data_IF_979461349557
#
_entry.id   IF_979461349557
#
_cell.length_a   1.000
_cell.length_b   1.000
_cell.length_c   1.000
_cell.angle_alpha   90.00
_cell.angle_beta   90.00
_cell.angle_gamma   90.00
#
_symmetry.space_group_name_H-M   'P 1'
#
loop_
_entity.id
_entity.type
_entity.pdbx_description
1 polymer ?
#
# COMPACT_ATOMS: atom_id res chain seq x y z
N UNK A 1 7.63 -24.74 -2.26
CA UNK A 1 8.45 -23.84 -2.64
C UNK A 1 8.93 -23.68 -1.48
N UNK A 2 10.28 -23.08 -1.35
CA UNK A 2 10.39 -22.71 0.01
C UNK A 2 10.24 -20.75 0.40
N UNK A 3 10.06 -21.10 1.65
CA UNK A 3 9.23 -19.87 2.35
C UNK A 3 9.74 -18.81 1.70
N UNK A 4 11.24 -18.52 1.58
CA UNK A 4 12.54 -17.51 0.93
C UNK A 4 11.92 -16.82 -0.51
N UNK A 5 11.32 -18.23 -1.29
CA UNK A 5 10.86 -18.32 -2.38
C UNK A 5 9.25 -17.46 -2.73
N UNK A 6 8.51 -17.69 -2.04
CA UNK A 6 7.31 -17.47 -1.67
C UNK A 6 7.22 -16.02 -1.31
N UNK A 7 8.25 -15.41 -0.30
CA UNK A 7 8.37 -13.73 0.31
C UNK A 7 8.94 -13.04 -0.90
N UNK A 8 9.93 -14.06 -1.56
CA UNK A 8 10.74 -13.13 -2.64
C UNK A 8 9.40 -12.39 -3.98
N UNK A 9 8.68 -13.65 -4.09
CA UNK A 9 7.36 -13.35 -5.18
C UNK A 9 6.81 -12.57 -4.84
N UNK A 10 5.89 -12.35 -3.63
CA UNK A 10 5.25 -11.41 -2.70
C UNK A 10 6.14 -9.82 -2.45
N UNK A 11 7.39 -9.84 -2.67
CA UNK A 11 8.13 -8.54 -2.55
C UNK A 11 8.31 -8.13 -3.62
N UNK A 12 8.46 -8.80 -4.99
CA UNK A 12 8.46 -8.53 -6.11
C UNK A 12 6.95 -7.78 -6.50
N UNK A 13 5.86 -8.28 -6.58
CA UNK A 13 4.69 -7.94 -6.91
C UNK A 13 4.46 -6.48 -6.04
N UNK A 14 4.51 -6.89 -4.74
CA UNK A 14 4.50 -5.85 -3.91
C UNK A 14 5.17 -4.04 -4.40
N UNK A 15 6.32 -4.29 -4.71
CA UNK A 15 7.29 -3.22 -5.30
C UNK A 15 6.76 -2.50 -6.55
N UNK A 16 5.99 -3.57 -7.54
CA UNK A 16 5.94 -3.65 -8.94
C UNK A 16 4.26 -2.87 -8.53
N UNK A 17 4.02 -2.85 -7.37
CA UNK A 17 2.52 -2.45 -7.66
C UNK A 17 2.37 -1.17 -6.97
N UNK A 18 3.66 -1.34 -6.05
CA UNK A 18 3.89 0.10 -5.28
C UNK A 18 4.59 1.49 -6.46
N UNK A 19 5.28 1.13 -7.14
CA UNK A 19 5.52 1.99 -7.85
C UNK A 19 4.93 2.19 -9.20
N UNK A 20 3.85 1.26 -9.69
CA UNK A 20 2.78 0.69 -10.61
C UNK A 20 1.91 2.43 -10.43
N UNK A 21 1.40 2.15 -8.92
CA UNK A 21 0.49 3.02 -8.48
C UNK A 21 1.31 4.25 -8.19
N UNK A 22 2.34 4.63 -7.57
CA UNK A 22 2.84 5.96 -7.35
C UNK A 22 3.02 6.68 -8.51
N UNK A 23 3.52 5.94 -9.76
CA UNK A 23 3.58 6.48 -10.72
C UNK A 23 2.17 7.09 -11.68
N UNK A 24 1.17 5.59 -11.46
CA UNK A 24 -0.09 6.64 -11.75
C UNK A 24 -0.99 7.87 -11.44
N UNK A 25 -0.24 7.55 -9.54
CA UNK A 25 -0.74 9.16 -8.74
C UNK A 25 0.06 10.02 -9.39
N UNK A 26 1.34 9.64 -9.35
CA UNK A 26 2.29 11.48 -9.41
C UNK A 26 1.83 11.53 -11.27
N UNK A 27 1.57 10.80 -12.10
CA UNK A 27 1.33 11.54 -13.48
C UNK A 27 -0.27 11.90 -13.13
N UNK A 28 -1.33 11.57 -12.70
CA UNK A 28 -2.79 11.94 -12.72
C UNK A 28 -3.08 12.97 -11.85
N UNK A 29 -2.24 13.01 -10.36
CA UNK A 29 -2.47 13.81 -9.55
C UNK A 29 -1.50 14.85 -9.20
N UNK A 30 -0.51 14.76 -9.51
CA UNK A 30 0.67 15.98 -9.76
C UNK A 30 -0.17 17.04 -10.88
N UNK A 31 -0.77 17.03 -11.68
CA UNK A 31 -1.07 18.05 -13.18
C UNK A 31 -1.90 18.96 -12.33
N UNK A 32 -2.69 18.57 -11.03
CA UNK A 32 -4.21 19.44 -10.73
C UNK A 32 -4.01 19.89 -9.25
N UNK A 33 -2.79 19.02 -8.23
CA UNK A 33 -2.60 19.87 -6.69
C UNK A 33 -1.28 20.77 -6.87
N UNK A 34 -1.63 21.80 -7.22
CA UNK A 34 -0.37 23.01 -6.65
C UNK A 34 -0.05 23.08 -5.42
N UNK A 35 -0.25 21.80 -4.18
CA UNK A 35 -0.45 22.06 -2.99
C UNK A 35 0.47 20.65 -2.51
N UNK A 36 1.72 20.83 -2.97
CA UNK A 36 2.87 19.73 -2.85
C UNK A 36 3.46 19.06 -1.76
N UNK A 37 2.31 17.71 -1.56
CA UNK A 37 2.35 16.96 -0.54
C UNK A 37 2.76 15.88 -0.66
N UNK A 38 3.92 15.63 -1.08
CA UNK A 38 4.60 14.41 -1.28
C UNK A 38 3.96 13.19 -0.51
N UNK A 39 4.01 13.46 0.75
CA UNK A 39 3.43 12.38 1.73
C UNK A 39 1.98 11.37 1.77
N UNK A 40 0.89 12.54 1.31
CA UNK A 40 0.00 12.32 0.82
C UNK A 40 -0.16 11.29 -0.26
N UNK A 41 0.29 11.13 -1.22
CA UNK A 41 0.60 10.84 -2.40
C UNK A 41 1.20 9.28 -1.84
N UNK A 42 2.30 9.62 -1.16
CA UNK A 42 2.52 8.58 -0.41
C UNK A 42 1.84 7.61 0.12
N UNK A 43 1.15 8.16 1.10
CA UNK A 43 -0.03 7.21 1.90
C UNK A 43 -0.89 6.57 0.71
N UNK A 44 -1.42 7.51 -0.47
CA UNK A 44 -2.58 7.06 -1.12
C UNK A 44 -1.88 5.40 -1.77
N UNK A 45 -0.63 6.18 -2.72
CA UNK A 45 0.17 4.64 -3.19
C UNK A 45 0.56 3.90 -2.53
N UNK A 46 0.90 4.09 -1.45
CA UNK A 46 0.98 2.58 -0.44
C UNK A 46 -0.29 2.03 -0.18
N UNK A 47 -1.41 2.43 0.18
CA UNK A 47 -2.87 2.18 0.26
C UNK A 47 -3.26 1.35 -0.35
N UNK A 48 -2.52 1.91 -1.83
CA UNK A 48 -3.16 0.79 -3.34
C UNK A 48 -2.40 -0.14 -3.41
N UNK A 49 -1.02 -0.28 -3.07
CA UNK A 49 -0.12 -1.68 -3.18
C UNK A 49 -0.78 -2.39 -2.47
N UNK A 50 -0.55 -2.18 -1.31
CA UNK A 50 -1.47 -3.47 -0.22
C UNK A 50 -2.52 -3.97 -0.50
N UNK A 51 -3.73 -2.99 -0.60
CA UNK A 51 -4.70 -4.05 -1.39
C UNK A 51 -4.40 -4.88 -2.76
N UNK A 52 -3.76 -3.81 -3.63
CA UNK A 52 -3.48 -5.12 -4.70
C UNK A 52 -2.95 -6.10 -4.05
N UNK A 53 -1.65 -6.07 -3.28
CA UNK A 53 -0.79 -7.49 -2.73
C UNK A 53 -2.19 -8.42 -1.78
N UNK A 54 -3.15 -7.83 -1.01
CA UNK A 54 -4.27 -8.71 -0.57
C UNK A 54 -5.17 -9.49 -1.55
N UNK A 55 -5.54 -8.40 -2.94
CA UNK A 55 -5.95 -9.11 -3.98
C UNK A 55 -5.06 -10.07 -4.34
N UNK A 56 -3.98 -10.13 -5.07
CA UNK A 56 -3.09 -11.17 -5.50
C UNK A 56 -2.77 -12.24 -4.62
N UNK A 57 -2.75 -12.25 -3.22
CA UNK A 57 -2.73 -13.11 -2.03
C UNK A 57 -4.11 -13.99 -2.66
N UNK A 58 -5.18 -14.21 -2.48
CA UNK A 58 -6.43 -14.03 -3.08
C UNK A 58 -6.42 -14.97 -4.17
N UNK A 59 -5.56 -14.59 -5.50
CA UNK A 59 -5.83 -15.16 -6.58
C UNK A 59 -4.48 -16.30 -6.36
N UNK A 60 -3.27 -15.98 -5.33
CA UNK A 60 -2.63 -17.17 -5.07
C UNK A 60 -3.33 -18.29 -4.16
N UNK A 61 -4.34 -18.04 -3.65
CA UNK A 61 -4.93 -18.84 -2.66
C UNK A 61 -6.06 -19.45 -3.91
N UNK A 62 -6.69 -18.97 -4.62
CA UNK A 62 -7.27 -19.89 -5.51
C UNK A 62 -6.40 -20.81 -6.88
N UNK A 63 -4.92 -20.51 -6.88
CA UNK A 63 -4.12 -20.93 -8.27
C UNK A 63 -3.40 -21.90 -7.23
N UNK A 64 -3.86 -22.39 -5.50
CA UNK A 64 -3.20 -22.75 -5.00
C UNK A 64 -1.21 -23.09 -5.22
N UNK A 65 -1.29 -21.76 -5.23
CA UNK A 65 0.25 -21.73 -6.06
C UNK A 65 1.35 -21.49 -5.14
N UNK A 66 1.03 -20.78 -3.78
CA UNK A 66 1.41 -20.76 -2.65
C UNK A 66 1.57 -21.56 -1.58
N UNK A 67 2.35 -21.55 -0.46
CA UNK A 67 2.20 -22.74 0.73
C UNK A 67 1.44 -21.59 1.61
N UNK A 68 0.10 -22.78 2.29
CA UNK A 68 -0.85 -21.90 3.50
C UNK A 68 -0.30 -21.60 4.26
N UNK A 69 1.06 -22.02 5.18
CA UNK A 69 1.51 -21.04 6.06
C UNK A 69 2.31 -19.75 5.75
N UNK A 70 2.73 -19.91 4.73
CA UNK A 70 3.35 -18.42 4.32
C UNK A 70 1.95 -17.29 3.23
N UNK A 71 1.00 -17.74 3.41
CA UNK A 71 -0.07 -17.05 2.94
C UNK A 71 -0.59 -16.57 4.50
N UNK A 72 -0.66 -17.26 4.86
CA UNK A 72 -1.37 -16.56 6.49
C UNK A 72 -0.46 -15.44 7.01
N UNK A 73 0.78 -15.76 6.86
CA UNK A 73 1.85 -14.82 7.59
C UNK A 73 1.19 -13.37 6.46
N UNK A 74 1.90 -13.18 5.60
CA UNK A 74 1.50 -12.44 4.42
C UNK A 74 0.32 -11.49 4.60
N UNK A 75 -0.90 -12.11 4.73
CA UNK A 75 -2.16 -11.88 4.64
C UNK A 75 -2.07 -10.77 6.26
N UNK A 76 -2.31 -11.71 7.67
CA UNK A 76 -2.02 -10.83 8.60
C UNK A 76 -0.91 -9.43 8.79
N UNK A 77 0.21 -9.73 8.44
CA UNK A 77 0.88 -8.47 8.37
C UNK A 77 0.34 -7.74 7.48
N UNK A 78 -0.10 -7.82 6.17
CA UNK A 78 -0.88 -6.67 4.98
C UNK A 78 -2.16 -6.28 5.77
N UNK A 79 -2.77 -6.86 7.27
CA UNK A 79 -3.61 -6.45 7.04
C UNK A 79 -3.16 -5.28 8.17
N UNK A 80 -2.55 -5.87 8.84
CA UNK A 80 -1.99 -5.03 10.01
C UNK A 80 -1.53 -3.47 9.79
N UNK A 81 -0.45 -3.82 8.35
CA UNK A 81 -0.42 -2.77 7.68
C UNK A 81 -1.08 -1.47 7.23
N UNK A 82 -2.12 -2.27 6.78
CA UNK A 82 -3.66 -1.72 6.26
C UNK A 82 -4.21 -0.47 7.23
N UNK A 83 -4.46 -1.24 8.67
CA UNK A 83 -5.10 -1.11 9.37
C UNK A 83 -4.33 0.30 10.32
N UNK A 84 -2.77 -0.13 9.83
CA UNK A 84 -2.19 1.09 10.44
C UNK A 84 -2.06 2.49 9.81
N UNK A 85 -2.24 2.19 8.37
CA UNK A 85 -2.38 3.17 7.64
C UNK A 85 -3.72 4.24 7.40
N UNK A 86 -4.61 3.20 7.58
CA UNK A 86 -5.86 4.06 7.48
C UNK A 86 -6.28 4.43 8.78
N UNK A 87 -5.82 4.05 10.22
CA UNK A 87 -7.07 4.37 11.27
C UNK A 87 -5.56 5.57 12.05
N UNK A 88 -4.38 5.58 11.64
CA UNK A 88 -3.10 6.48 12.25
C UNK A 88 -2.56 7.25 11.07
N UNK A 89 -2.00 6.72 10.17
CA UNK A 89 -1.70 7.78 9.22
C UNK A 89 -2.06 8.42 8.81
N UNK A 90 -3.35 8.42 8.17
CA UNK A 90 -4.26 9.07 7.25
C UNK A 90 -4.77 9.79 8.73
N UNK A 91 -5.79 9.86 8.89
CA UNK A 91 -6.21 10.50 10.13
C UNK A 91 -5.58 11.83 10.73
N UNK A 92 -4.01 11.47 11.29
CA UNK A 92 -3.27 12.09 11.92
C UNK A 92 -2.28 13.13 10.85
N UNK A 93 -2.37 12.71 9.17
CA UNK A 93 -2.05 13.64 8.30
C UNK A 93 -3.10 14.72 8.16
N UNK A 94 -4.92 14.14 7.96
CA UNK A 94 -5.80 15.18 7.85
C UNK A 94 -5.44 16.47 8.77
N UNK A 95 -5.37 15.72 10.32
CA UNK A 95 -5.08 16.43 11.19
C UNK A 95 -3.48 17.73 11.11
N UNK A 96 -3.19 17.41 10.94
CA UNK A 96 -1.81 18.22 10.45
C UNK A 96 -2.32 19.33 9.40
N UNK A 97 -2.76 19.22 8.46
CA UNK A 97 -2.56 20.00 6.71
C UNK A 97 -4.03 20.41 7.73
N UNK A 98 -4.95 20.49 8.13
CA UNK A 98 -6.30 21.50 9.09
C UNK A 98 -5.59 22.34 9.88
N UNK A 99 -4.82 21.92 10.90
CA UNK A 99 -3.96 22.46 11.76
C UNK A 99 -3.38 23.48 11.00
N UNK A 100 -2.40 23.36 9.45
CA UNK A 100 -1.97 24.55 9.13
C UNK A 100 -2.68 24.77 8.42
N UNK A 101 -3.67 24.99 7.57
CA UNK A 101 -4.70 25.50 6.77
C UNK A 101 -4.84 26.64 7.94
N UNK A 102 -5.31 26.41 9.49
CA UNK A 102 -6.27 27.25 10.09
C UNK A 102 -5.36 28.47 10.56
N UNK A 103 -3.72 28.01 10.56
CA UNK A 103 -2.46 28.90 10.65
C UNK A 103 -2.49 29.95 9.99
N UNK A 104 -3.54 30.43 9.00
CA UNK A 104 -2.90 31.46 7.77
C UNK A 104 -4.57 32.60 8.28
#
# INVERSE_FOLDING_TARGET
>A
MSLLTDTIVVTISQIAFFVGGWLFFFRQLCRNYDVRNRIVILSFALTFALSCTMFELIIFEILAFLQPSSRYLHWRIGLYFMLFLLVFLIPFYIAYLVLNTIKI
#
